data_IF_191189813694
#
_entry.id   IF_191189813694
#
_cell.length_a   1.000
_cell.length_b   1.000
_cell.length_c   1.000
_cell.angle_alpha   90.00
_cell.angle_beta   90.00
_cell.angle_gamma   90.00
#
_symmetry.space_group_name_H-M   'P 1'
#
loop_
_entity.id
_entity.type
_entity.pdbx_description
1 polymer ?
#
# COMPACT_ATOMS: atom_id res chain seq x y z
N UNK A 1 3.34 24.65 7.83
CA UNK A 1 2.77 23.77 6.41
C UNK A 1 2.71 22.18 6.52
N UNK A 2 2.24 21.45 6.75
CA UNK A 2 2.38 19.78 6.85
C UNK A 2 3.15 19.17 5.70
N UNK A 3 4.13 19.35 5.96
CA UNK A 3 5.65 18.93 4.84
C UNK A 3 5.64 17.76 5.08
N UNK A 4 5.08 16.44 6.18
CA UNK A 4 5.65 15.44 7.05
C UNK A 4 4.24 14.39 7.59
N UNK A 5 3.48 14.26 6.49
CA UNK A 5 2.41 13.29 6.54
C UNK A 5 2.80 11.87 6.62
N UNK A 6 2.85 11.30 7.60
CA UNK A 6 2.90 10.11 7.83
C UNK A 6 1.82 9.09 6.89
N UNK A 7 2.06 8.00 6.35
CA UNK A 7 1.35 7.34 6.05
C UNK A 7 2.05 5.60 6.16
N UNK A 8 0.86 4.71 5.83
CA UNK A 8 1.37 3.44 5.77
C UNK A 8 0.78 2.38 4.74
N UNK A 9 1.23 1.82 3.90
CA UNK A 9 0.30 1.02 2.85
C UNK A 9 1.00 -0.73 2.97
N UNK A 10 -0.30 -1.37 3.39
CA UNK A 10 0.00 -2.61 3.83
C UNK A 10 -0.96 -4.03 2.94
N UNK A 11 0.01 -4.49 2.42
CA UNK A 11 -0.56 -5.68 1.08
C UNK A 11 -1.34 -7.04 1.94
N UNK A 12 -2.21 -7.23 1.95
CA UNK A 12 -2.75 -8.93 3.07
C UNK A 12 -3.25 -9.58 1.33
N UNK A 13 -2.62 -10.93 1.32
CA UNK A 13 -3.65 -11.98 0.93
C UNK A 13 -4.81 -12.21 0.71
N UNK A 14 -6.29 -13.38 -0.06
CA UNK A 14 -7.33 -13.37 0.32
C UNK A 14 -7.59 -14.16 1.52
N UNK A 15 -6.38 -14.62 2.08
CA UNK A 15 -6.20 -15.41 3.35
C UNK A 15 -6.47 -14.23 4.85
N UNK A 16 -5.86 -13.32 4.60
CA UNK A 16 -5.85 -12.09 5.30
C UNK A 16 -3.91 -12.17 5.73
N UNK A 17 -2.95 -12.96 5.34
CA UNK A 17 -2.06 -12.76 5.64
C UNK A 17 -1.42 -11.82 4.71
N UNK A 18 -0.51 -10.96 5.84
CA UNK A 18 0.31 -9.28 5.56
C UNK A 18 1.33 -10.12 4.48
N UNK A 19 1.54 -9.62 3.22
CA UNK A 19 2.43 -10.36 2.13
C UNK A 19 3.85 -8.80 2.12
N UNK A 20 3.33 -7.65 2.39
CA UNK A 20 4.04 -6.44 2.08
C UNK A 20 3.42 -5.44 3.68
N UNK A 21 4.40 -5.19 4.04
CA UNK A 21 3.88 -3.52 4.70
C UNK A 21 5.11 -2.63 4.87
N UNK A 22 5.11 -1.21 4.62
CA UNK A 22 5.64 -0.01 4.43
C UNK A 22 5.00 1.16 5.21
N UNK A 23 5.69 1.61 5.95
CA UNK A 23 5.42 2.86 6.67
C UNK A 23 6.53 4.17 6.16
N UNK A 24 5.93 4.96 5.97
CA UNK A 24 6.89 6.04 5.43
C UNK A 24 6.18 7.66 5.98
N UNK A 25 6.63 8.81 5.81
CA UNK A 25 6.71 10.12 5.99
C UNK A 25 6.06 10.92 4.09
N UNK A 26 4.93 11.02 3.57
CA UNK A 26 4.49 11.57 2.62
C UNK A 26 4.82 13.06 2.71
N UNK A 27 5.81 13.73 1.22
CA UNK A 27 6.05 14.58 1.20
C UNK A 27 5.21 15.77 0.24
N UNK A 28 5.57 17.01 0.27
CA UNK A 28 4.62 17.54 -0.75
C UNK A 28 4.73 17.20 -1.99
N UNK A 29 4.06 16.66 -2.66
CA UNK A 29 4.18 16.43 -4.72
C UNK A 29 4.15 14.84 -4.75
N UNK A 30 4.91 14.31 -3.72
CA UNK A 30 5.27 12.66 -4.04
C UNK A 30 3.42 12.06 -3.41
N UNK A 31 2.49 12.02 -4.29
CA UNK A 31 1.01 11.77 -4.44
C UNK A 31 1.01 10.08 -5.19
N UNK A 32 2.20 9.29 -5.10
CA UNK A 32 2.53 8.02 -6.19
C UNK A 32 3.76 7.10 -4.87
N UNK A 33 3.12 5.88 -4.81
CA UNK A 33 4.12 4.83 -4.09
C UNK A 33 4.45 3.84 -4.88
N UNK A 34 5.27 3.75 -5.83
CA UNK A 34 5.40 2.19 -6.64
C UNK A 34 5.80 1.29 -5.84
N UNK A 35 4.51 0.67 -5.66
CA UNK A 35 4.99 -1.24 -4.80
C UNK A 35 5.45 -2.21 -6.04
N UNK A 36 6.45 -2.42 -5.56
CA UNK A 36 7.28 -3.22 -6.66
C UNK A 36 6.70 -5.18 -6.06
N UNK A 37 5.93 -5.66 -7.30
CA UNK A 37 4.98 -7.02 -6.96
C UNK A 37 6.08 -7.80 -7.37
N UNK A 38 7.18 -8.12 -7.42
CA UNK A 38 8.30 -9.26 -8.23
C UNK A 38 8.68 -10.38 -7.42
N UNK A 39 7.94 -10.21 -6.20
CA UNK A 39 7.85 -11.65 -5.19
C UNK A 39 6.49 -11.90 -4.83
N UNK A 40 5.62 -11.69 -5.15
CA UNK A 40 4.13 -11.48 -5.20
C UNK A 40 3.80 -12.73 -5.94
N UNK A 41 3.11 -13.67 -5.72
CA UNK A 41 2.49 -15.01 -6.71
C UNK A 41 1.44 -14.49 -7.38
N UNK A 42 1.02 -14.60 -8.24
CA UNK A 42 -0.11 -14.80 -8.88
C UNK A 42 -1.30 -14.67 -8.17
N UNK A 43 -2.56 -13.83 -8.15
CA UNK A 43 -3.27 -14.12 -6.79
C UNK A 43 -4.06 -12.66 -6.95
N UNK A 44 -4.93 -12.62 -6.14
CA UNK A 44 -5.68 -11.41 -5.96
C UNK A 44 -5.05 -10.93 -4.06
N UNK A 45 -5.06 -9.75 -3.77
CA UNK A 45 -4.77 -9.55 -2.79
C UNK A 45 -5.40 -7.50 -2.46
N UNK A 46 -5.59 -7.69 -1.12
CA UNK A 46 -6.21 -7.19 -0.82
C UNK A 46 -5.11 -4.94 -0.32
N UNK A 47 -5.32 -4.16 -1.02
CA UNK A 47 -4.03 -3.08 -0.50
C UNK A 47 -4.55 -2.30 0.35
N UNK A 48 -4.36 -1.72 1.20
CA UNK A 48 -4.88 -0.41 2.54
C UNK A 48 -4.01 0.21 2.80
N UNK A 49 -4.15 1.38 1.99
CA UNK A 49 -3.70 2.90 2.30
C UNK A 49 -4.24 4.05 3.96
N UNK A 50 -3.64 3.98 4.13
CA UNK A 50 -3.64 5.18 5.19
C UNK A 50 -2.50 6.49 5.12
N UNK A 51 -3.43 7.78 5.14
CA UNK A 51 -2.34 8.64 5.72
C UNK A 51 -3.14 9.83 6.29
N UNK A 52 -2.72 10.24 7.60
CA UNK A 52 -3.68 11.18 8.90
C UNK A 52 -5.14 10.77 8.73
N UNK A 53 -6.15 11.14 8.12
CA UNK A 53 -7.59 10.63 8.44
C UNK A 53 -8.15 9.96 7.23
N UNK A 54 -7.09 10.04 6.23
CA UNK A 54 -7.58 9.22 5.06
C UNK A 54 -7.42 7.88 5.01
N UNK A 55 -8.27 7.30 4.73
CA UNK A 55 -7.75 5.42 4.69
C UNK A 55 -8.70 5.32 2.78
N UNK A 56 -8.10 4.37 2.55
CA UNK A 56 -8.71 3.76 1.37
C UNK A 56 -7.91 2.20 1.42
N UNK A 57 -8.60 1.59 0.64
CA UNK A 57 -8.63 0.26 -0.03
C UNK A 57 -8.68 -0.12 -1.34
N UNK A 58 -8.30 -0.53 -2.19
CA UNK A 58 -7.84 -1.57 -3.75
C UNK A 58 -7.94 -3.19 -3.61
N UNK A 59 -8.08 -3.68 -4.57
CA UNK A 59 -7.53 -4.83 -5.46
C UNK A 59 -6.91 -4.57 -5.75
N UNK A 60 -5.65 -5.73 -5.75
CA UNK A 60 -4.41 -5.74 -6.52
C UNK A 60 -4.42 -7.23 -7.29
N UNK A 61 -4.78 -7.09 -8.52
CA UNK A 61 -4.54 -8.39 -9.06
C UNK A 61 -3.43 -9.02 -9.84
N UNK A 62 -2.44 -10.17 -9.56
CA UNK A 62 -1.23 -10.01 -9.80
C UNK A 62 -1.71 -11.51 -11.44
N UNK A 63 -1.07 -11.21 -12.52
CA UNK A 63 -1.05 -11.97 -13.31
C UNK A 63 0.07 -12.50 -13.86
N UNK A 64 0.20 -13.80 -14.33
CA UNK A 64 1.45 -14.56 -15.41
C UNK A 64 1.33 -13.53 -16.22
#
# INVERSE_FOLDING_TARGET
>A
MPSDQPFIIEVLDMQGRMVFSQEGVGMEGENSFPLRSGNFVPGVYVVYFQSGALKGQKRLVVQD
#
